data_IF_987785184325
#
_entry.id   IF_987785184325
#
_cell.length_a   1.000
_cell.length_b   1.000
_cell.length_c   1.000
_cell.angle_alpha   90.00
_cell.angle_beta   90.00
_cell.angle_gamma   90.00
#
_symmetry.space_group_name_H-M   'P 1'
#
loop_
_entity.id
_entity.type
_entity.pdbx_description
1 polymer ?
#
# COMPACT_ATOMS: atom_id res chain seq x y z
N UNK A 1 22.20 19.20 54.03
CA UNK A 1 23.37 17.84 54.33
C UNK A 1 22.15 17.02 53.05
N UNK A 2 22.62 15.81 52.15
CA UNK A 2 22.75 14.36 51.55
C UNK A 2 21.77 15.20 50.39
N UNK A 3 21.63 14.84 49.15
CA UNK A 3 22.96 13.99 47.91
C UNK A 3 22.22 13.86 46.83
N UNK A 4 22.81 14.98 45.87
CA UNK A 4 23.85 14.18 44.72
C UNK A 4 23.23 13.16 43.87
N UNK A 5 23.16 13.15 42.45
CA UNK A 5 23.75 12.70 41.49
C UNK A 5 23.29 13.04 40.41
N UNK A 6 23.44 13.52 39.10
CA UNK A 6 24.00 12.56 37.91
C UNK A 6 23.17 12.59 36.85
N UNK A 7 23.09 12.94 35.55
CA UNK A 7 23.79 13.77 34.26
C UNK A 7 24.42 12.17 34.01
N UNK A 8 23.37 11.75 32.79
CA UNK A 8 24.08 10.74 31.91
C UNK A 8 22.73 10.27 31.01
N UNK A 9 22.29 10.33 30.34
CA UNK A 9 23.13 9.97 28.71
C UNK A 9 22.20 10.91 27.93
N UNK A 10 22.62 11.89 26.98
CA UNK A 10 22.68 12.14 25.57
C UNK A 10 22.59 10.57 24.75
N UNK A 11 21.91 11.06 23.75
CA UNK A 11 22.39 10.69 21.97
C UNK A 11 22.17 9.60 21.96
N UNK A 12 20.82 8.62 22.01
CA UNK A 12 20.70 7.25 21.80
C UNK A 12 21.43 7.59 20.15
N UNK A 13 22.28 7.68 19.88
CA UNK A 13 23.18 7.58 18.44
C UNK A 13 22.69 6.57 17.70
N UNK A 14 22.37 7.60 16.59
CA UNK A 14 22.57 6.82 15.22
C UNK A 14 23.08 5.91 15.51
N UNK A 15 23.46 4.61 15.68
CA UNK A 15 23.98 3.37 14.84
C UNK A 15 22.59 2.94 13.93
N UNK A 16 23.36 3.04 13.13
CA UNK A 16 23.55 1.93 11.38
C UNK A 16 22.74 0.60 11.82
N UNK A 17 21.62 0.36 11.83
CA UNK A 17 21.36 -0.96 11.54
C UNK A 17 20.78 -0.90 10.30
N UNK A 18 21.38 -0.97 9.22
CA UNK A 18 21.50 -1.62 7.64
C UNK A 18 21.12 -2.93 7.92
N UNK A 19 19.94 -2.82 8.57
CA UNK A 19 18.94 -4.45 7.98
C UNK A 19 18.18 -3.61 7.22
N UNK A 20 18.18 -4.43 6.18
CA UNK A 20 17.12 -4.25 4.95
C UNK A 20 16.00 -4.48 5.73
N UNK A 21 15.21 -3.12 6.08
CA UNK A 21 14.10 -3.01 6.62
C UNK A 21 13.49 -3.17 5.02
N UNK A 22 13.13 -4.22 4.81
CA UNK A 22 12.39 -4.66 3.82
C UNK A 22 11.14 -3.46 3.92
N UNK A 23 11.33 -2.15 2.47
CA UNK A 23 10.29 -1.06 2.76
C UNK A 23 9.10 -2.10 2.09
N UNK A 24 8.00 -1.93 2.99
CA UNK A 24 7.08 -2.48 3.01
C UNK A 24 6.17 -1.50 2.14
N UNK A 25 5.05 -1.97 1.62
CA UNK A 25 4.10 -1.61 0.60
C UNK A 25 4.07 0.43 0.70
N UNK A 26 4.13 0.93 -0.02
CA UNK A 26 3.93 2.51 0.14
C UNK A 26 2.49 2.91 0.34
N UNK A 27 2.59 3.85 1.36
CA UNK A 27 1.30 4.55 1.93
C UNK A 27 0.39 5.06 0.59
N UNK A 28 0.65 5.16 -0.24
CA UNK A 28 0.16 4.91 -1.72
C UNK A 28 -0.55 4.14 -2.54
N UNK A 29 0.72 2.82 -2.22
CA UNK A 29 0.44 1.44 -2.71
C UNK A 29 -0.21 0.78 -2.40
N UNK A 30 -0.24 1.15 -0.97
CA UNK A 30 -1.81 0.59 -0.12
C UNK A 30 -3.56 0.54 -0.27
N UNK A 31 -3.45 2.44 -0.39
CA UNK A 31 -4.32 2.86 -1.07
C UNK A 31 -4.70 2.45 -2.38
N UNK A 32 -4.16 2.04 -3.13
CA UNK A 32 -4.33 1.84 -4.68
C UNK A 32 -4.27 0.04 -4.50
N UNK A 33 -3.65 -0.33 -4.30
CA UNK A 33 -3.65 -2.01 -4.09
C UNK A 33 -5.41 -2.19 -3.18
N UNK A 34 -5.86 -1.47 -2.38
CA UNK A 34 -7.32 -1.55 -1.34
C UNK A 34 -8.64 -0.60 -2.62
N UNK A 35 -7.85 -0.06 -3.33
CA UNK A 35 -9.14 0.28 -4.52
C UNK A 35 -9.19 -0.86 -5.52
N UNK A 36 -8.03 -1.47 -6.08
CA UNK A 36 -8.05 -2.98 -6.83
C UNK A 36 -8.51 -4.08 -6.65
N UNK A 37 -8.62 -4.49 -5.31
CA UNK A 37 -9.34 -5.15 -4.31
C UNK A 37 -10.55 -5.12 -4.21
N UNK A 38 -11.37 -3.63 -4.31
CA UNK A 38 -12.63 -3.30 -4.42
C UNK A 38 -13.00 -3.52 -5.50
N UNK A 39 -12.33 -3.37 -6.81
CA UNK A 39 -12.94 -3.26 -8.41
C UNK A 39 -13.10 -4.89 -8.42
N UNK A 40 -11.66 -5.53 -7.77
CA UNK A 40 -12.09 -7.00 -8.28
C UNK A 40 -13.70 -7.54 -7.49
N UNK A 41 -13.71 -7.00 -6.30
CA UNK A 41 -14.62 -7.45 -5.57
C UNK A 41 -15.96 -7.14 -6.34
N UNK A 42 -15.96 -6.06 -7.14
CA UNK A 42 -17.47 -5.30 -7.62
C UNK A 42 -17.09 -6.52 -8.97
N UNK A 43 -16.02 -7.03 -9.73
CA UNK A 43 -15.83 -7.92 -11.09
C UNK A 43 -16.44 -8.68 -10.78
N UNK A 44 -16.46 -9.60 -9.77
CA UNK A 44 -16.48 -10.95 -9.37
C UNK A 44 -18.14 -11.17 -9.15
N UNK A 45 -18.26 -9.37 -8.31
CA UNK A 45 -20.31 -9.76 -8.04
C UNK A 45 -20.86 -9.66 -9.70
N UNK A 46 -20.05 -8.51 -10.74
CA UNK A 46 -20.84 -8.16 -11.95
C UNK A 46 -20.91 -9.66 -13.10
N UNK A 47 -19.82 -10.41 -12.54
CA UNK A 47 -20.06 -11.75 -13.06
C UNK A 47 -20.89 -13.09 -12.63
N UNK A 48 -21.10 -12.56 -11.28
CA UNK A 48 -22.60 -13.44 -10.97
C UNK A 48 -24.13 -12.62 -11.46
N UNK A 49 -23.61 -11.80 -11.75
CA UNK A 49 -24.99 -11.45 -13.04
C UNK A 49 -24.81 -11.61 -14.38
N UNK A 50 -23.73 -12.86 -15.08
CA UNK A 50 -23.61 -13.02 -16.12
C UNK A 50 -24.57 -14.15 -16.74
N UNK A 51 -25.00 -14.25 -17.60
CA UNK A 51 -26.54 -14.90 -18.20
C UNK A 51 -25.58 -16.48 -18.29
N UNK A 52 -25.65 -17.91 -18.36
CA UNK A 52 -25.39 -18.81 -18.73
C UNK A 52 -25.15 -18.71 -20.24
N UNK A 53 -25.26 -18.16 -21.38
CA UNK A 53 -24.99 -18.20 -22.26
C UNK A 53 -23.77 -16.90 -22.41
N UNK A 54 -23.48 -16.22 -21.36
CA UNK A 54 -22.66 -15.13 -21.65
C UNK A 54 -22.68 -14.23 -22.57
N UNK A 55 -24.14 -13.68 -23.23
CA UNK A 55 -23.96 -13.10 -24.29
C UNK A 55 -24.79 -11.19 -23.48
N UNK A 56 -24.89 -11.13 -22.11
CA UNK A 56 -25.33 -9.75 -21.28
C UNK A 56 -23.89 -9.19 -21.35
N UNK A 57 -24.32 -7.57 -21.12
CA UNK A 57 -22.95 -6.66 -20.94
C UNK A 57 -22.19 -7.05 -19.29
N UNK A 58 -22.62 -7.64 -19.08
CA UNK A 58 -22.04 -8.27 -17.21
C UNK A 58 -20.70 -8.75 -17.42
N UNK A 59 -21.53 -10.52 -19.00
CA UNK A 59 -20.16 -10.78 -19.38
C UNK A 59 -18.95 -10.43 -20.05
N UNK A 60 -19.07 -9.29 -20.81
CA UNK A 60 -18.66 -8.64 -21.51
C UNK A 60 -17.41 -7.53 -20.52
N UNK A 61 -18.33 -6.86 -19.89
CA UNK A 61 -17.27 -6.23 -18.51
C UNK A 61 -16.96 -6.29 -17.44
N UNK A 62 -17.50 -7.82 -17.10
CA UNK A 62 -16.66 -8.51 -15.48
C UNK A 62 -14.73 -8.92 -16.06
N UNK A 63 -15.03 -9.46 -17.37
CA UNK A 63 -13.12 -9.90 -17.77
C UNK A 63 -12.36 -8.34 -17.56
N UNK A 64 -12.51 -7.16 -17.87
CA UNK A 64 -12.07 -5.82 -17.65
C UNK A 64 -11.78 -5.39 -16.23
N UNK A 65 -12.81 -5.77 -15.57
CA UNK A 65 -13.64 -5.40 -14.33
C UNK A 65 -11.92 -6.02 -13.57
N UNK A 66 -11.75 -7.49 -13.60
CA UNK A 66 -11.06 -8.31 -12.94
C UNK A 66 -9.55 -8.43 -13.52
N UNK A 67 -9.16 -7.82 -14.59
CA UNK A 67 -8.32 -7.56 -15.22
C UNK A 67 -7.55 -6.12 -14.56
N UNK A 68 -8.69 -4.79 -14.56
CA UNK A 68 -7.81 -3.68 -14.35
C UNK A 68 -7.86 -4.10 -12.86
N UNK A 69 -8.60 -4.78 -12.20
CA UNK A 69 -8.21 -5.08 -10.71
C UNK A 69 -6.66 -5.18 -10.55
N UNK A 70 -6.25 -6.88 -11.06
CA UNK A 70 -5.05 -6.94 -10.95
C UNK A 70 -4.10 -6.10 -11.33
N UNK A 71 -4.20 -5.34 -12.19
CA UNK A 71 -3.35 -4.62 -13.11
C UNK A 71 -3.07 -3.11 -11.59
N UNK A 72 -4.19 -2.61 -11.30
CA UNK A 72 -4.14 -1.46 -9.76
C UNK A 72 -3.44 -2.28 -8.64
N UNK A 73 -3.89 -3.69 -8.08
CA UNK A 73 -2.73 -4.27 -7.55
C UNK A 73 -1.43 -4.31 -7.86
N UNK A 74 -0.88 -4.59 -9.04
CA UNK A 74 0.20 -4.66 -9.51
C UNK A 74 1.09 -3.32 -9.40
N UNK A 75 0.16 -2.15 -9.66
CA UNK A 75 0.58 -0.90 -9.58
C UNK A 75 0.84 -0.27 -8.25
N UNK A 76 0.22 -1.00 -7.49
CA UNK A 76 0.06 -0.28 -6.00
C UNK A 76 1.34 -0.75 -5.42
N UNK A 77 1.78 -2.23 -5.50
CA UNK A 77 2.90 -2.99 -5.41
C UNK A 77 3.72 -2.22 -5.83
N UNK A 78 4.16 -1.83 -7.04
CA UNK A 78 5.16 -1.37 -7.87
C UNK A 78 5.33 0.05 -7.31
N UNK A 79 4.12 0.93 -6.69
CA UNK A 79 4.67 2.33 -6.40
C UNK A 79 5.76 2.72 -5.13
N UNK A 80 7.04 2.96 -5.25
CA UNK A 80 7.40 3.62 -4.13
C UNK A 80 7.11 4.28 -3.42
N UNK A 81 7.94 3.92 -1.65
CA UNK A 81 7.22 5.52 -1.01
C UNK A 81 7.89 6.57 -1.23
N UNK A 82 7.39 7.28 -1.43
CA UNK A 82 7.94 8.87 -2.02
C UNK A 82 8.62 9.56 -0.76
N UNK A 83 10.02 9.57 -0.12
CA UNK A 83 10.01 10.56 1.08
C UNK A 83 9.88 11.23 0.79
N UNK A 84 9.12 11.84 2.03
CA UNK A 84 8.31 13.18 2.20
C UNK A 84 9.79 13.65 2.99
N UNK A 85 10.55 14.41 1.99
CA UNK A 85 11.90 15.46 2.60
C UNK A 85 11.21 16.33 3.56
N UNK A 86 11.18 16.26 4.70
CA UNK A 86 10.69 16.93 5.93
C UNK A 86 11.86 18.22 5.54
N UNK A 87 11.30 19.22 4.59
CA UNK A 87 12.46 20.70 4.95
C UNK A 87 12.64 21.01 6.34
N UNK A 88 14.19 20.40 6.65
CA UNK A 88 14.58 20.88 7.54
C UNK A 88 14.91 22.88 7.40
N UNK A 89 13.99 23.58 7.33
CA UNK A 89 14.99 24.55 7.40
C UNK A 89 14.51 25.71 8.41
N UNK A 90 14.99 25.56 9.57
CA UNK A 90 15.41 26.46 10.58
C UNK A 90 14.90 28.08 10.22
#
# INVERSE_FOLDING_TARGET
MKNKKNKHNQAKSQQAQNKPTVSGISSVGKKVIFAGICVLSLGFFVLTKTDPAGQNLASNVSPFLILGGYALIGIGIAIPEKQTTSSQQQ
#
